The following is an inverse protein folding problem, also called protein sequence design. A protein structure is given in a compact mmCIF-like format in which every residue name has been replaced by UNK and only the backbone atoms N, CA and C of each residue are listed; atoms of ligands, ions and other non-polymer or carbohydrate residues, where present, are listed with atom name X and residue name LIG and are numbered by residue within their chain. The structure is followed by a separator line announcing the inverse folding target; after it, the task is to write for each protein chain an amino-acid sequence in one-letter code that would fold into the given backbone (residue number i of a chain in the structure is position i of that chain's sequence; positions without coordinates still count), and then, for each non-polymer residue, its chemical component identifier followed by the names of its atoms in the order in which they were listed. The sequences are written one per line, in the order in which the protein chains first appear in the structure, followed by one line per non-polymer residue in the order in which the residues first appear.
data_IF_749473546450
#
_entry.id   IF_749473546450
#
_cell.length_a   1.000
_cell.length_b   1.000
_cell.length_c   1.000
_cell.angle_alpha   90.00
_cell.angle_beta   90.00
_cell.angle_gamma   90.00
#
_symmetry.space_group_name_H-M   'P 1'
#
loop_
_entity.id
_entity.type
_entity.pdbx_description
1 polymer ?
#
# COMPACT_ATOMS: atom_id res chain seq x y z
N UNK A 1 -44.54 30.79 7.14
CA UNK A 1 -43.89 30.98 6.47
C UNK A 1 -42.90 32.31 6.91
N UNK A 2 -41.61 32.96 6.91
CA UNK A 2 -41.16 33.78 7.20
C UNK A 2 -40.84 34.45 8.23
N UNK A 3 -39.71 33.57 9.32
CA UNK A 3 -39.14 34.03 10.72
C UNK A 3 -37.77 33.53 11.20
N UNK A 4 -37.59 32.95 10.12
CA UNK A 4 -35.73 31.81 10.28
C UNK A 4 -34.89 32.19 10.15
N UNK A 5 -35.18 32.75 8.56
CA UNK A 5 -33.82 33.09 7.55
C UNK A 5 -32.86 34.47 7.87
N UNK A 6 -33.46 35.21 8.98
CA UNK A 6 -32.66 36.43 8.82
C UNK A 6 -31.74 36.05 10.24
N UNK A 7 -31.72 35.65 10.90
CA UNK A 7 -30.39 34.82 11.95
C UNK A 7 -29.14 34.83 11.89
N UNK A 8 -28.77 33.93 10.35
CA UNK A 8 -27.41 33.35 10.03
C UNK A 8 -26.84 34.90 9.24
N UNK A 9 -27.12 35.72 8.53
CA UNK A 9 -26.61 36.68 8.09
C UNK A 9 -26.31 37.79 9.19
N UNK A 10 -26.81 37.92 10.24
CA UNK A 10 -26.49 39.14 11.52
C UNK A 10 -25.42 38.61 12.47
N UNK A 11 -24.72 36.83 12.38
CA UNK A 11 -23.49 36.56 12.68
C UNK A 11 -22.76 36.79 12.28
N UNK A 12 -22.45 37.12 11.09
CA UNK A 12 -21.26 37.33 9.86
C UNK A 12 -21.30 38.89 9.93
N UNK A 13 -21.67 39.75 11.04
CA UNK A 13 -21.22 41.07 10.93
C UNK A 13 -20.22 41.42 12.04
N UNK A 14 -19.62 40.96 12.45
CA UNK A 14 -18.72 41.00 13.30
C UNK A 14 -17.39 40.51 12.84
N UNK A 15 -17.31 39.63 12.19
CA UNK A 15 -15.77 39.18 11.90
C UNK A 15 -14.93 40.10 11.10
N UNK A 16 -14.22 40.89 11.53
CA UNK A 16 -13.10 41.66 11.04
C UNK A 16 -12.16 41.13 10.18
N UNK A 17 -11.56 41.83 8.80
CA UNK A 17 -10.21 41.11 8.11
C UNK A 17 -9.61 40.73 8.87
N UNK A 18 -9.18 41.69 9.81
CA UNK A 18 -8.26 41.23 11.20
C UNK A 18 -8.15 40.28 12.17
N UNK A 19 -9.43 39.39 12.08
CA UNK A 19 -10.01 38.02 12.52
C UNK A 19 -9.87 37.19 11.71
N UNK A 20 -9.62 37.26 10.84
CA UNK A 20 -9.80 36.38 9.45
C UNK A 20 -8.23 36.25 9.34
N UNK A 21 -7.76 37.36 8.85
CA UNK A 21 -6.11 37.34 8.92
C UNK A 21 -5.63 36.66 10.37
N UNK A 22 -5.75 37.24 11.26
CA UNK A 22 -5.22 36.05 12.58
C UNK A 22 -5.57 34.94 13.20
N UNK A 23 -6.78 34.82 12.34
CA UNK A 23 -7.34 33.07 12.09
C UNK A 23 -6.36 31.98 11.34
N UNK A 24 -5.92 33.31 10.41
CA UNK A 24 -5.26 32.67 9.04
C UNK A 24 -3.95 32.06 9.37
N UNK A 25 -3.50 33.52 10.16
CA UNK A 25 -1.73 33.79 10.65
C UNK A 25 -1.27 32.27 11.41
N UNK A 26 -0.18 31.72 11.36
CA UNK A 26 0.41 30.29 12.10
C UNK A 26 0.42 30.31 13.17
N UNK A 27 -0.33 30.12 14.21
CA UNK A 27 0.03 30.66 15.76
C UNK A 27 1.25 30.57 16.19
N UNK A 28 1.89 31.91 16.49
CA UNK A 28 3.55 31.99 16.81
C UNK A 28 3.77 31.19 17.61
N UNK A 29 5.21 30.70 18.00
CA UNK A 29 4.93 29.77 18.94
C UNK A 29 5.41 30.54 20.48
N UNK A 30 4.65 30.34 21.54
CA UNK A 30 4.60 30.54 22.92
C UNK A 30 5.88 30.75 23.25
N UNK A 31 6.58 29.40 22.92
CA UNK A 31 7.88 28.58 23.69
C UNK A 31 8.93 29.08 22.79
N UNK A 32 9.02 30.47 22.31
CA UNK A 32 10.28 30.40 21.68
C UNK A 32 11.40 31.81 22.55
N UNK A 33 10.99 31.03 24.10
CA UNK A 33 11.78 31.30 25.30
C UNK A 33 13.15 30.66 25.49
N UNK A 34 14.50 31.48 25.79
CA UNK A 34 15.80 30.80 25.73
C UNK A 34 16.14 29.80 26.94
N UNK A 35 15.34 29.26 27.84
CA UNK A 35 16.11 28.75 29.07
C UNK A 35 15.24 27.27 29.16
N UNK A 36 15.95 26.12 29.00
CA UNK A 36 15.64 24.99 29.08
C UNK A 36 15.33 24.49 30.12
N UNK A 37 15.27 24.89 31.75
CA UNK A 37 15.61 24.73 32.89
C UNK A 37 14.38 24.43 33.51
N UNK A 38 13.55 24.91 33.22
CA UNK A 38 11.97 25.09 34.17
C UNK A 38 10.82 25.07 33.40
N UNK A 39 10.76 23.20 32.94
CA UNK A 39 9.46 23.14 32.45
C UNK A 39 8.39 22.39 33.11
N UNK A 40 7.67 22.74 34.05
CA UNK A 40 6.32 22.76 34.33
C UNK A 40 5.19 22.75 33.35
N UNK A 41 5.06 21.21 33.02
CA UNK A 41 4.32 21.15 32.18
C UNK A 41 2.81 21.72 32.42
N UNK A 42 2.24 22.68 32.10
CA UNK A 42 1.18 23.85 32.57
C UNK A 42 0.14 22.83 31.33
N UNK A 43 -0.84 22.24 32.50
CA UNK A 43 -2.07 20.82 32.22
C UNK A 43 -2.78 21.43 30.89
N UNK A 44 -2.42 22.36 30.20
CA UNK A 44 -3.79 22.49 29.49
C UNK A 44 -2.74 22.45 27.77
N UNK A 45 -3.48 21.19 27.01
CA UNK A 45 -2.99 20.35 26.18
C UNK A 45 -3.30 21.59 24.99
N UNK A 46 -1.97 22.47 24.21
CA UNK A 46 -2.33 23.32 23.54
C UNK A 46 -2.97 22.33 22.32
N UNK A 47 -3.22 22.54 20.86
CA UNK A 47 -4.19 21.67 20.05
C UNK A 47 -3.19 21.62 19.08
N UNK A 48 -1.84 21.91 19.42
CA UNK A 48 -1.00 21.83 18.30
C UNK A 48 -0.51 21.03 18.53
N UNK A 49 0.16 20.51 19.71
CA UNK A 49 0.65 19.16 20.69
C UNK A 49 0.42 18.18 21.36
N UNK A 50 0.57 16.94 21.00
CA UNK A 50 0.04 15.55 21.48
C UNK A 50 1.74 14.83 21.29
N UNK A 51 1.21 14.07 22.04
CA UNK A 51 2.52 12.66 22.32
C UNK A 51 2.84 12.16 21.18
N UNK A 52 1.81 11.77 20.34
CA UNK A 52 2.05 11.54 18.66
C UNK A 52 2.40 12.39 17.51
N UNK A 53 2.07 13.68 18.08
CA UNK A 53 2.83 14.62 17.38
C UNK A 53 4.07 15.09 17.34
N UNK A 54 4.45 14.98 18.86
CA UNK A 54 5.73 15.87 19.43
C UNK A 54 7.18 15.06 18.72
N UNK A 55 7.78 15.42 18.68
CA UNK A 55 9.21 14.77 17.50
C UNK A 55 9.65 14.05 18.54
N UNK A 56 10.03 12.56 17.89
CA UNK A 56 10.30 11.04 18.58
C UNK A 56 11.59 11.25 19.38
N UNK A 57 11.31 10.62 20.47
CA UNK A 57 12.13 10.82 21.81
C UNK A 57 13.23 9.91 21.44
N UNK A 58 14.62 10.32 21.90
CA UNK A 58 16.16 9.58 21.49
C UNK A 58 15.80 8.07 21.51
N UNK A 59 15.17 7.51 22.57
CA UNK A 59 15.06 6.30 23.14
C UNK A 59 14.10 5.13 22.08
N UNK A 60 13.69 5.77 21.27
CA UNK A 60 12.50 4.94 20.02
C UNK A 60 13.20 5.14 18.75
N UNK A 61 14.26 6.28 18.58
CA UNK A 61 14.95 5.89 17.33
C UNK A 61 15.90 5.01 16.95
N UNK A 62 15.38 3.97 16.97
CA UNK A 62 15.97 2.54 16.45
C UNK A 62 16.28 2.02 15.44
N UNK A 63 15.56 2.53 14.32
CA UNK A 63 15.72 1.94 13.07
C UNK A 63 17.26 2.24 12.40
N UNK A 64 17.85 1.58 11.92
CA UNK A 64 18.99 1.31 11.34
C UNK A 64 18.72 0.88 9.73
N UNK A 65 19.42 1.33 8.78
CA UNK A 65 19.66 1.36 7.57
C UNK A 65 19.43 -0.29 7.04
N UNK A 66 19.62 -1.25 7.52
CA UNK A 66 19.15 -2.95 7.71
C UNK A 66 17.55 -2.53 8.34
N UNK A 67 16.82 -1.97 8.98
CA UNK A 67 15.10 -2.18 9.58
C UNK A 67 14.81 -1.73 8.41
N UNK A 68 15.05 -0.30 7.86
CA UNK A 68 14.84 0.33 6.71
C UNK A 68 14.70 -0.51 5.45
N UNK A 69 15.85 -1.25 5.21
CA UNK A 69 15.87 -1.96 3.94
C UNK A 69 14.83 -3.54 4.04
N UNK A 70 14.72 -3.51 5.07
CA UNK A 70 13.81 -4.95 5.66
C UNK A 70 12.24 -4.66 5.24
N UNK A 71 11.97 -3.30 5.86
CA UNK A 71 10.75 -2.44 5.52
C UNK A 71 10.27 -2.55 4.43
N UNK A 72 11.00 -2.03 3.43
CA UNK A 72 10.76 -1.69 2.30
C UNK A 72 10.65 -3.02 1.21
N UNK A 73 11.57 -4.44 1.78
CA UNK A 73 11.79 -5.20 1.10
C UNK A 73 10.03 -6.54 1.26
N UNK A 74 9.62 -5.80 2.60
CA UNK A 74 8.76 -6.64 3.15
C UNK A 74 7.28 -5.54 2.47
N UNK A 75 7.52 -4.04 1.92
CA UNK A 75 6.54 -3.22 1.74
C UNK A 75 6.03 -3.66 -0.11
N UNK A 76 7.32 -4.03 -0.64
CA UNK A 76 7.36 -3.87 -2.11
C UNK A 76 6.69 -5.32 -2.27
N UNK A 77 7.29 -6.60 -1.69
CA UNK A 77 6.23 -7.16 -2.26
C UNK A 77 4.70 -7.08 -2.11
N UNK A 78 4.09 -6.71 -2.55
CA UNK A 78 2.93 -6.37 -2.31
C UNK A 78 2.10 -7.37 -3.54
N UNK A 79 0.60 -7.99 -3.26
CA UNK A 79 -0.06 -8.00 -4.58
C UNK A 79 -0.58 -7.17 -5.39
N UNK A 80 -0.20 -5.77 -5.00
CA UNK A 80 -0.68 -4.71 -5.92
C UNK A 80 -0.04 -4.37 -6.92
N UNK A 81 1.44 -4.72 -6.74
CA UNK A 81 3.09 -4.73 -7.48
C UNK A 81 2.62 -5.53 -8.52
N UNK A 82 2.27 -6.90 -8.11
CA UNK A 82 2.56 -8.28 -8.83
C UNK A 82 1.57 -7.93 -9.55
N UNK A 83 -0.14 -7.73 -9.60
CA UNK A 83 -1.00 -7.53 -10.81
C UNK A 83 -0.84 -6.20 -11.21
N UNK A 84 -0.26 -5.15 -10.46
CA UNK A 84 -0.07 -4.08 -12.04
C UNK A 84 0.83 -4.42 -13.24
N UNK A 85 1.92 -4.87 -13.20
CA UNK A 85 2.85 -6.28 -13.91
C UNK A 85 1.92 -7.03 -14.77
N UNK A 86 1.29 -8.04 -14.34
CA UNK A 86 0.90 -8.99 -14.94
C UNK A 86 -0.84 -7.98 -15.83
N UNK A 87 -1.09 -7.31 -15.50
CA UNK A 87 -2.30 -6.13 -15.99
C UNK A 87 -1.97 -5.47 -17.32
N UNK A 88 -0.34 -5.38 -17.19
CA UNK A 88 0.21 -4.29 -18.34
C UNK A 88 0.28 -5.04 -19.54
N UNK A 89 0.65 -6.63 -19.71
CA UNK A 89 0.95 -7.40 -20.97
C UNK A 89 -0.51 -7.89 -20.88
N UNK A 90 -1.55 -8.05 -20.30
CA UNK A 90 -3.11 -8.04 -20.89
C UNK A 90 -3.50 -7.08 -21.99
N UNK A 91 -2.85 -6.01 -21.49
CA UNK A 91 -3.18 -5.11 -22.44
C UNK A 91 -2.14 -5.02 -24.27
N UNK A 92 -1.74 -6.25 -24.36
CA UNK A 92 -0.56 -6.66 -25.22
C UNK A 92 0.75 -6.13 -25.53
N UNK A 93 0.59 -5.43 -24.43
CA UNK A 93 2.19 -4.43 -24.26
C UNK A 93 3.31 -5.64 -23.97
N UNK A 94 4.66 -5.12 -24.69
CA UNK A 94 5.88 -6.39 -24.71
C UNK A 94 6.21 -6.47 -23.13
N UNK A 95 6.56 -7.29 -22.52
CA UNK A 95 6.90 -7.62 -21.06
C UNK A 95 7.90 -6.98 -20.67
N UNK A 96 9.12 -6.17 -21.46
CA UNK A 96 10.52 -5.97 -20.86
C UNK A 96 9.46 -4.45 -20.59
N UNK A 97 8.90 -3.84 -22.14
CA UNK A 97 8.82 -2.39 -22.16
C UNK A 97 7.95 -2.35 -20.91
N UNK A 98 6.17 -3.24 -20.40
CA UNK A 98 5.69 -3.30 -19.13
C UNK A 98 6.79 -2.93 -17.85
N UNK A 99 7.67 -3.92 -17.93
CA UNK A 99 8.33 -3.80 -16.41
C UNK A 99 9.70 -2.71 -16.17
N UNK A 100 9.64 -2.43 -17.70
CA UNK A 100 11.02 -0.90 -17.57
C UNK A 100 10.26 0.35 -17.27
N UNK A 101 8.78 0.26 -18.05
CA UNK A 101 8.16 1.05 -17.08
C UNK A 101 7.64 1.35 -15.93
N UNK A 102 7.76 -0.22 -14.99
CA UNK A 102 7.33 0.38 -13.60
C UNK A 102 9.05 -0.04 -13.15
N UNK A 103 9.80 -0.22 -13.55
CA UNK A 103 10.82 -0.01 -13.07
C UNK A 103 11.39 1.80 -12.72
N UNK A 104 10.99 2.64 -14.09
CA UNK A 104 11.64 3.63 -14.27
C UNK A 104 10.46 4.53 -13.18
N UNK A 105 9.35 3.92 -12.75
CA UNK A 105 8.34 4.60 -12.24
C UNK A 105 8.83 4.44 -10.57
N UNK A 106 9.11 3.12 -10.09
CA UNK A 106 9.87 3.19 -9.21
C UNK A 106 11.12 3.76 -9.13
N UNK A 107 12.20 4.02 -9.83
CA UNK A 107 12.96 4.71 -9.50
C UNK A 107 12.78 6.12 -8.89
N UNK A 108 12.13 6.84 -9.79
CA UNK A 108 11.29 8.28 -9.95
C UNK A 108 10.75 8.44 -8.36
N UNK A 109 9.78 7.06 -7.97
CA UNK A 109 9.30 7.18 -6.96
C UNK A 109 10.51 7.00 -5.72
N UNK A 110 11.35 6.36 -6.05
CA UNK A 110 12.73 6.55 -4.63
C UNK A 110 13.30 7.50 -4.30
N UNK A 111 13.53 8.13 -5.59
CA UNK A 111 13.81 9.57 -5.30
C UNK A 111 13.29 10.83 -4.72
N UNK A 112 11.76 10.89 -5.21
CA UNK A 112 10.83 11.72 -4.43
C UNK A 112 10.44 10.97 -2.70
N UNK A 113 10.97 9.54 -2.82
CA UNK A 113 10.81 9.25 -1.13
C UNK A 113 12.20 9.34 -0.28
N UNK A 114 12.97 9.84 -0.98
CA UNK A 114 14.33 9.58 -0.04
C UNK A 114 13.87 11.41 0.06
N UNK A 115 14.03 12.04 -0.98
CA UNK A 115 13.38 13.84 -1.02
C UNK A 115 12.42 14.23 0.73
N UNK A 116 11.68 13.39 -0.10
CA UNK A 116 10.35 13.21 0.88
C UNK A 116 10.72 12.78 2.84
N UNK A 117 11.56 11.96 3.40
CA UNK A 117 12.16 11.28 4.36
C UNK A 117 13.19 12.22 5.07
N UNK A 118 14.08 12.92 3.91
CA UNK A 118 14.85 13.77 4.93
C UNK A 118 15.14 14.46 5.67
N UNK A 119 13.90 15.26 5.86
CA UNK A 119 13.28 16.44 7.09
C UNK A 119 12.83 15.57 8.02
N UNK A 120 11.91 14.72 8.01
CA UNK A 120 11.33 14.31 9.43
C UNK A 120 12.37 13.16 9.44
N UNK A 121 13.30 12.67 8.98
CA UNK A 121 14.59 12.44 9.52
C UNK A 121 15.48 12.89 10.47
N UNK A 122 15.28 14.02 10.57
CA UNK A 122 16.54 15.18 10.78
C UNK A 122 15.93 15.79 12.09
N UNK A 123 14.64 15.93 11.98
CA UNK A 123 13.83 16.48 13.26
C UNK A 123 13.32 15.50 13.76
N UNK A 124 12.85 14.13 13.24
CA UNK A 124 12.47 13.32 14.00
C UNK A 124 10.80 13.47 14.12
N UNK A 125 10.47 14.01 13.13
CA UNK A 125 8.61 13.96 13.70
C UNK A 125 7.77 13.70 12.27
N UNK A 126 6.32 13.49 12.51
CA UNK A 126 5.50 12.94 11.43
C UNK A 126 5.20 13.73 10.25
N UNK A 127 4.14 13.02 9.08
CA UNK A 127 3.43 13.89 8.39
C UNK A 127 2.60 14.71 8.74
N UNK A 128 1.85 14.61 9.53
CA UNK A 128 0.87 15.63 9.99
C UNK A 128 1.58 16.81 10.72
N UNK A 129 2.94 16.82 11.24
CA UNK A 129 4.15 18.00 11.79
C UNK A 129 4.65 18.51 10.51
N UNK A 130 4.78 17.54 9.52
CA UNK A 130 6.02 18.29 8.13
C UNK A 130 4.84 18.49 7.44
N UNK A 131 3.64 18.47 6.93
CA UNK A 131 3.14 18.90 5.97
C UNK A 131 2.49 20.43 6.80
N UNK A 132 2.70 20.83 7.54
CA UNK A 132 2.63 22.15 8.37
C UNK A 132 3.70 23.45 7.52
N UNK A 133 4.53 22.83 7.29
CA UNK A 133 5.83 23.70 6.62
C UNK A 133 5.52 23.83 5.17
N UNK A 134 4.88 23.29 4.38
CA UNK A 134 4.45 23.11 3.05
C UNK A 134 3.34 24.13 3.12
N UNK A 135 2.09 23.49 4.28
CA UNK A 135 0.65 23.90 3.70
C UNK A 135 0.37 24.98 4.82
N UNK A 136 1.01 25.32 5.93
CA UNK A 136 0.24 25.82 7.40
C UNK A 136 -0.37 25.16 8.05
N UNK A 137 -0.49 26.28 9.04
CA UNK A 137 -0.92 25.23 10.33
C UNK A 137 -2.37 24.94 9.82
N UNK A 138 -3.37 25.11 9.17
CA UNK A 138 -4.59 25.30 9.09
C UNK A 138 -5.02 24.29 7.55
N UNK A 139 -4.02 24.65 6.42
CA UNK A 139 -4.08 24.41 5.29
C UNK A 139 -4.05 22.83 5.44
N UNK A 140 -2.96 22.94 6.75
CA UNK A 140 -2.10 20.91 6.40
C UNK A 140 -3.45 19.68 7.04
N UNK A 141 -4.63 20.50 7.17
CA UNK A 141 -5.85 19.63 7.83
C UNK A 141 -6.62 19.27 6.43
N UNK A 142 -6.16 19.98 5.26
CA UNK A 142 -6.38 19.17 4.12
C UNK A 142 -5.61 18.07 3.45
N UNK A 143 -4.19 18.28 3.78
CA UNK A 143 -3.51 17.42 3.31
C UNK A 143 -3.48 16.08 3.80
N UNK A 144 -4.05 16.22 5.36
CA UNK A 144 -4.47 15.04 6.07
C UNK A 144 -5.37 14.51 5.99
N UNK A 145 -6.23 15.30 5.77
CA UNK A 145 -7.90 14.36 4.97
C UNK A 145 -7.52 13.71 4.08
N UNK A 146 -6.92 15.05 2.89
CA UNK A 146 -6.23 14.17 1.72
C UNK A 146 -5.96 12.41 1.86
N UNK A 147 -5.25 12.31 2.75
CA UNK A 147 -4.04 11.34 2.87
C UNK A 147 -5.38 9.96 3.66
N UNK A 148 -5.87 10.91 4.45
CA UNK A 148 -6.93 9.80 5.18
C UNK A 148 -7.62 8.86 4.41
N UNK A 149 -8.40 10.10 3.48
CA UNK A 149 -9.35 9.13 1.89
C UNK A 149 -8.33 7.82 1.31
N UNK A 150 -7.09 8.74 0.98
CA UNK A 150 -6.14 7.16 0.46
C UNK A 150 -5.52 6.23 1.30
N UNK A 151 -5.64 6.04 2.36
CA UNK A 151 -5.76 5.72 3.22
C UNK A 151 -7.23 4.50 3.22
N UNK A 152 -8.17 5.25 3.60
CA UNK A 152 -9.30 4.44 3.88
C UNK A 152 -9.49 3.20 2.49
N UNK A 153 -9.59 3.82 1.07
CA UNK A 153 -9.55 3.53 -0.12
C UNK A 153 -8.34 2.16 -0.43
N UNK A 154 -7.05 2.38 0.70
CA UNK A 154 -6.17 1.30 -0.16
C UNK A 154 -6.50 0.00 0.93
N UNK A 155 -7.20 0.37 2.05
CA UNK A 155 -7.55 -0.54 3.14
C UNK A 155 -8.52 -1.29 2.64
N UNK A 156 -9.73 -0.59 2.02
CA UNK A 156 -10.79 -1.25 1.54
C UNK A 156 -10.30 -2.55 0.41
N UNK A 157 -9.61 -2.22 -0.61
CA UNK A 157 -8.66 -2.79 -2.20
C UNK A 157 -8.09 -4.14 -1.49
N UNK A 158 -7.26 -3.39 -0.21
CA UNK A 158 -6.81 -5.01 0.48
C UNK A 158 -7.45 -6.07 1.20
N UNK A 159 -8.19 -5.33 1.67
CA UNK A 159 -9.50 -5.94 2.68
C UNK A 159 -10.19 -6.68 1.49
N UNK A 160 -10.53 -6.26 -0.14
CA UNK A 160 -10.86 -7.03 -0.81
C UNK A 160 -9.89 -8.34 -1.53
N UNK A 161 -8.23 -8.15 -1.56
CA UNK A 161 -7.33 -8.76 -2.12
C UNK A 161 -7.39 -10.32 -0.92
N UNK A 162 -7.60 -9.78 0.52
CA UNK A 162 -7.65 -10.83 1.58
C UNK A 162 -8.50 -11.43 1.56
N UNK A 163 -9.76 -10.86 0.81
CA UNK A 163 -10.88 -11.68 0.93
C UNK A 163 -10.77 -12.84 -0.31
N UNK A 164 -10.32 -12.56 -1.06
CA UNK A 164 -10.14 -13.38 -2.31
C UNK A 164 -9.22 -14.35 -1.73
N UNK A 165 -8.09 -14.40 -0.93
CA UNK A 165 -7.24 -15.51 -0.75
C UNK A 165 -8.16 -16.36 -0.04
N UNK A 166 -8.60 -15.50 1.49
CA UNK A 166 -9.64 -16.04 2.34
C UNK A 166 -10.54 -17.33 1.86
N UNK A 167 -11.09 -16.36 0.70
CA UNK A 167 -11.97 -17.56 0.14
C UNK A 167 -11.53 -18.88 -0.69
N UNK A 168 -10.47 -18.84 -1.23
CA UNK A 168 -9.37 -19.69 -1.72
C UNK A 168 -9.45 -21.01 -0.11
N UNK A 169 -8.47 -20.70 0.87
CA UNK A 169 -8.67 -21.44 2.17
C UNK A 169 -9.66 -21.76 2.41
N UNK A 170 -11.21 -21.20 2.68
CA UNK A 170 -12.21 -21.56 3.17
C UNK A 170 -12.58 -22.83 1.88
N UNK A 171 -12.56 -22.90 0.83
CA UNK A 171 -12.50 -23.89 -0.86
C UNK A 171 -11.46 -24.93 -0.03
N UNK A 172 -10.52 -24.93 0.37
CA UNK A 172 -9.51 -26.06 1.00
C UNK A 172 -10.33 -26.48 1.91
N UNK A 173 -10.83 -25.53 3.06
CA UNK A 173 -11.46 -26.29 4.20
C UNK A 173 -12.68 -27.30 4.36
N UNK A 174 -13.89 -26.42 3.47
CA UNK A 174 -14.83 -26.66 3.02
C UNK A 174 -15.27 -27.30 1.80
N UNK A 175 -15.07 -27.91 1.02
CA UNK A 175 -15.49 -28.34 -0.60
C UNK A 175 -16.47 -27.93 -0.87
N UNK A 176 -17.65 -27.99 0.39
CA UNK A 176 -19.26 -27.04 0.07
C UNK A 176 -19.03 -25.40 -0.20
N UNK A 177 -18.13 -24.68 0.25
CA UNK A 177 -18.37 -23.58 -0.11
C UNK A 177 -18.32 -23.40 -1.79
N UNK A 178 -17.61 -24.01 -2.34
CA UNK A 178 -18.22 -24.18 -3.77
C UNK A 178 -19.31 -24.01 -4.38
N UNK A 179 -20.41 -24.79 -3.83
CA UNK A 179 -21.58 -24.41 -3.55
C UNK A 179 -22.95 -23.66 -3.44
N UNK A 180 -22.19 -22.47 -3.00
CA UNK A 180 -22.78 -21.37 -2.44
C UNK A 180 -23.27 -20.47 -3.45
N UNK A 181 -24.81 -20.62 -3.73
CA UNK A 181 -25.16 -19.95 -4.61
C UNK A 181 -25.11 -18.36 -4.65
N UNK A 182 -24.86 -18.04 -6.07
CA UNK A 182 -24.10 -16.27 -6.16
C UNK A 182 -25.86 -15.65 -5.76
N UNK A 183 -26.33 -15.26 -5.06
CA UNK A 183 -27.25 -14.35 -5.05
C UNK A 183 -26.60 -12.40 -5.46
N UNK A 184 -26.24 -12.25 -5.86
CA UNK A 184 -25.31 -10.76 -6.27
C UNK A 184 -25.25 -11.02 -8.38
N UNK A 185 -25.71 -9.72 -8.36
CA UNK A 185 -25.91 -10.01 -10.18
C UNK A 185 -24.39 -9.69 -10.17
N UNK A 186 -23.86 -10.32 -11.69
CA UNK A 186 -22.40 -10.02 -12.07
C UNK A 186 -22.16 -8.62 -12.14
N UNK A 187 -22.90 -8.04 -12.37
CA UNK A 187 -22.75 -6.59 -13.08
C UNK A 187 -21.73 -6.31 -11.99
N UNK A 188 -21.99 -6.35 -10.07
CA UNK A 188 -21.52 -5.72 -9.22
C UNK A 188 -20.06 -6.22 -9.32
N UNK A 189 -19.22 -6.97 -9.79
CA UNK A 189 -17.78 -7.67 -9.76
C UNK A 189 -17.45 -8.56 -8.95
N UNK A 190 -18.30 -8.74 -7.75
CA UNK A 190 -18.23 -9.59 -6.79
C UNK A 190 -19.18 -10.97 -6.51
N UNK A 191 -18.54 -11.83 -6.03
CA UNK A 191 -19.63 -13.06 -5.98
C UNK A 191 -20.15 -12.64 -4.54
N UNK A 192 -21.15 -13.75 -3.67
CA UNK A 192 -21.79 -14.19 -2.15
C UNK A 192 -20.44 -14.51 -1.85
N UNK A 193 -19.76 -15.48 -2.14
CA UNK A 193 -18.76 -15.96 -1.94
C UNK A 193 -17.20 -15.23 -1.23
N UNK A 194 -16.92 -13.84 -2.05
CA UNK A 194 -16.03 -13.22 -1.69
C UNK A 194 -16.58 -12.26 -0.96
N UNK A 195 -17.78 -11.88 -0.77
CA UNK A 195 -18.64 -10.79 0.27
C UNK A 195 -18.44 -11.15 1.16
N UNK A 196 -18.92 -12.51 1.32
CA UNK A 196 -18.79 -13.54 3.23
C UNK A 196 -17.45 -13.25 3.39
N UNK A 197 -16.28 -13.87 2.37
CA UNK A 197 -14.92 -13.83 3.08
C UNK A 197 -14.41 -12.83 3.11
N UNK A 198 -14.51 -11.31 2.40
CA UNK A 198 -14.44 -10.25 3.32
C UNK A 198 -15.25 -9.82 4.09
N UNK A 199 -16.39 -10.16 4.85
CA UNK A 199 -16.94 -9.91 5.89
C UNK A 199 -15.93 -10.60 6.94
N UNK A 200 -15.71 -12.17 6.60
CA UNK A 200 -14.74 -12.85 7.62
C UNK A 200 -13.34 -11.85 7.91
N UNK A 201 -12.25 -11.49 6.34
CA UNK A 201 -11.27 -11.23 6.66
C UNK A 201 -10.85 -9.73 7.79
N UNK A 202 -12.64 -8.84 7.13
CA UNK A 202 -12.63 -7.58 8.18
C UNK A 202 -12.54 -7.89 9.60
N UNK A 203 -13.84 -8.76 10.28
CA UNK A 203 -13.49 -8.93 11.10
C UNK A 203 -12.49 -9.87 12.11
N UNK A 204 -11.67 -10.65 11.61
CA UNK A 204 -10.62 -11.06 11.65
C UNK A 204 -8.94 -10.18 11.40
N UNK A 205 -9.86 -9.01 10.96
CA UNK A 205 -8.27 -7.54 10.83
C UNK A 205 -8.65 -6.98 12.35
N UNK A 206 -9.59 -6.69 12.64
CA UNK A 206 -9.81 -6.05 13.51
C UNK A 206 -9.08 -5.91 14.98
N UNK A 207 -8.54 -7.21 15.77
CA UNK A 207 -7.82 -7.04 16.67
C UNK A 207 -7.01 -6.56 16.67
N UNK A 208 -6.07 -6.66 15.48
CA UNK A 208 -4.67 -6.43 14.79
C UNK A 208 -4.33 -5.38 15.15
N UNK A 209 -5.62 -4.07 14.09
CA UNK A 209 -5.39 -3.14 14.57
C UNK A 209 -5.20 -2.09 15.85
N UNK A 210 -5.75 -3.00 16.88
CA UNK A 210 -5.12 -2.20 17.99
C UNK A 210 -3.75 -2.62 18.69
N UNK A 211 -3.07 -2.97 17.51
CA UNK A 211 -2.00 -3.27 18.14
C UNK A 211 -0.19 -2.17 17.39
N UNK A 212 -0.20 -1.94 18.08
CA UNK A 212 0.63 -0.65 18.02
C UNK A 212 2.02 -0.53 17.05
N UNK A 213 2.11 0.68 16.05
CA UNK A 213 2.68 0.17 14.99
C UNK A 213 4.21 0.16 15.20
N UNK A 214 4.68 0.52 16.54
CA UNK A 214 6.25 0.76 17.19
C UNK A 214 6.54 -1.38 17.33
N UNK A 215 5.55 -1.93 17.76
CA UNK A 215 5.81 -3.52 17.83
C UNK A 215 5.32 -4.21 16.27
N UNK A 216 5.30 -3.68 15.84
CA UNK A 216 5.29 -4.63 14.07
C UNK A 216 6.20 -4.74 13.37
N UNK A 217 7.48 -4.28 14.00
CA UNK A 217 9.04 -4.35 13.22
C UNK A 217 8.82 -6.37 12.62
N UNK A 218 8.75 -7.28 13.74
CA UNK A 218 8.94 -8.50 13.57
C UNK A 218 8.00 -9.39 12.63
N UNK A 219 6.97 -8.60 12.26
CA UNK A 219 5.82 -8.59 11.78
C UNK A 219 5.99 -8.63 10.24
N UNK A 220 6.95 -6.99 9.98
CA UNK A 220 7.70 -6.78 8.23
C UNK A 220 9.06 -8.32 8.09
N UNK A 221 9.67 -8.56 8.98
CA UNK A 221 10.90 -9.30 9.12
C UNK A 221 10.17 -10.92 8.58
N UNK A 222 9.09 -11.11 9.16
CA UNK A 222 8.23 -12.13 9.34
C UNK A 222 7.60 -11.99 7.80
N UNK A 223 6.85 -11.40 7.31
CA UNK A 223 6.26 -11.18 6.11
C UNK A 223 7.45 -11.02 5.03
N UNK A 224 8.25 -10.65 4.92
CA UNK A 224 9.44 -10.67 3.52
C UNK A 224 10.18 -12.29 3.51
N UNK A 225 9.84 -12.86 5.05
CA UNK A 225 10.77 -14.33 5.37
C UNK A 225 9.61 -15.04 4.48
N UNK A 226 8.26 -14.69 4.69
CA UNK A 226 6.88 -15.83 4.48
C UNK A 226 6.65 -15.46 2.87
N UNK A 227 6.59 -14.37 2.25
CA UNK A 227 5.82 -13.34 1.03
C UNK A 227 7.14 -14.02 0.04
N UNK A 228 8.47 -13.73 -0.13
CA UNK A 228 9.27 -13.55 -1.35
C UNK A 228 9.67 -14.61 -1.34
N UNK A 229 9.87 -16.03 -0.58
CA UNK A 229 9.64 -17.43 -0.91
C UNK A 229 8.60 -17.75 -1.92
N UNK A 230 7.17 -17.54 -1.17
CA UNK A 230 6.24 -17.74 -2.08
C UNK A 230 6.09 -17.22 -2.98
N UNK A 231 6.06 -16.25 -3.52
CA UNK A 231 6.62 -15.58 -4.96
C UNK A 231 7.30 -16.63 -5.64
N UNK A 232 8.50 -16.72 -5.40
CA UNK A 232 9.56 -17.71 -6.11
C UNK A 232 8.81 -18.74 -6.13
N UNK A 233 8.26 -19.34 -5.20
CA UNK A 233 7.62 -21.01 -5.54
C UNK A 233 6.47 -20.67 -6.64
N UNK A 234 6.06 -19.64 -6.77
CA UNK A 234 4.45 -19.70 -7.19
C UNK A 234 5.05 -19.51 -8.75
N UNK A 235 6.69 -18.75 -8.81
CA UNK A 235 7.01 -18.56 -10.42
C UNK A 235 8.13 -19.89 -10.87
N UNK A 236 8.41 -20.66 -9.86
CA UNK A 236 9.02 -22.00 -10.33
C UNK A 236 7.93 -22.82 -10.60
N UNK A 237 6.84 -23.00 -10.11
CA UNK A 237 5.18 -23.76 -10.24
C UNK A 237 4.72 -23.20 -11.67
N UNK A 238 4.71 -22.09 -11.66
CA UNK A 238 4.15 -21.54 -13.08
C UNK A 238 4.74 -22.37 -14.39
N UNK A 239 6.12 -22.12 -14.33
CA UNK A 239 7.50 -21.96 -15.10
C UNK A 239 7.14 -23.64 -15.48
N UNK A 240 7.40 -24.38 -14.78
CA UNK A 240 7.39 -26.14 -14.58
C UNK A 240 6.16 -26.53 -14.54
N UNK A 241 4.94 -25.66 -14.85
CA UNK A 241 3.71 -26.23 -15.35
C UNK A 241 3.80 -26.11 -16.38
N UNK A 242 4.54 -24.76 -17.04
CA UNK A 242 4.73 -24.64 -18.58
C UNK A 242 5.91 -25.66 -19.37
N UNK A 243 5.95 -26.64 -18.55
CA UNK A 243 6.95 -27.11 -18.93
C UNK A 243 8.67 -26.42 -19.87
N UNK A 244 8.85 -25.57 -18.26
CA UNK A 244 9.99 -24.61 -18.49
C UNK A 244 9.99 -23.61 -19.27
N UNK A 245 9.12 -23.20 -19.94
CA UNK A 245 8.72 -22.27 -20.91
C UNK A 245 7.58 -20.97 -20.51
N UNK A 246 8.60 -19.66 -20.61
CA UNK A 246 8.17 -18.47 -19.82
C UNK A 246 6.49 -18.43 -20.43
N UNK A 247 6.05 -18.71 -21.65
CA UNK A 247 4.65 -18.99 -22.58
C UNK A 247 5.12 -17.77 -23.71
N UNK A 248 3.90 -17.26 -24.28
CA UNK A 248 3.90 -16.61 -25.59
C UNK A 248 3.95 -15.28 -25.06
N UNK A 249 3.27 -14.93 -24.02
CA UNK A 249 3.18 -13.31 -23.82
C UNK A 249 4.15 -12.43 -24.13
N UNK A 250 5.38 -12.99 -24.75
CA UNK A 250 6.37 -11.83 -25.78
C UNK A 250 5.75 -11.68 -27.01
N UNK A 251 4.40 -12.11 -26.96
CA UNK A 251 3.65 -11.79 -28.65
C UNK A 251 2.80 -10.89 -28.70
N UNK A 252 3.84 -9.09 -28.80
CA UNK A 252 3.03 -8.16 -28.87
C UNK A 252 1.73 -7.65 -29.51
N UNK A 253 0.59 -7.45 -29.02
CA UNK A 253 -0.58 -7.26 -29.89
C UNK A 253 -0.15 -6.43 -30.82
N UNK A 254 -0.95 -6.64 -32.15
CA UNK A 254 -0.78 -5.86 -33.40
C UNK A 254 -0.93 -3.94 -33.42
N UNK A 255 -2.13 -3.97 -32.49
CA UNK A 255 -2.27 -2.37 -31.98
C UNK A 255 -0.59 -1.52 -31.28
N UNK A 256 0.12 -2.03 -30.85
CA UNK A 256 1.33 -1.59 -30.30
C UNK A 256 2.18 -0.97 -31.80
N UNK A 257 1.76 -1.46 -33.15
CA UNK A 257 2.62 -0.80 -33.89
C UNK A 257 2.40 0.70 -34.41
N UNK A 258 1.06 0.57 -33.77
CA UNK A 258 1.11 2.42 -33.81
C UNK A 258 1.65 3.00 -32.20
N UNK A 259 2.58 4.59 -33.04
CA UNK A 259 3.84 5.06 -31.88
C UNK A 259 2.55 5.60 -31.19
N UNK A 260 1.72 6.30 -31.18
CA UNK A 260 0.47 7.33 -30.31
C UNK A 260 0.34 5.99 -29.04
N UNK A 261 -0.10 5.07 -29.75
CA UNK A 261 -1.18 4.02 -28.78
C UNK A 261 -0.29 3.30 -27.68
N UNK A 262 0.81 2.62 -28.03
CA UNK A 262 2.26 2.72 -27.08
C UNK A 262 2.47 3.52 -26.22
N UNK A 263 2.91 5.02 -26.78
CA UNK A 263 3.28 6.01 -25.79
C UNK A 263 2.22 6.10 -24.59
N UNK A 264 1.06 6.18 -25.42
CA UNK A 264 0.16 6.29 -24.13
C UNK A 264 -0.40 5.08 -23.43
N UNK A 265 0.00 4.19 -23.52
CA UNK A 265 0.21 3.19 -23.09
C UNK A 265 1.38 2.48 -21.86
N UNK A 266 2.10 3.10 -22.44
CA UNK A 266 3.48 3.35 -21.80
C UNK A 266 3.51 4.02 -20.36
N UNK A 267 3.11 5.43 -20.52
CA UNK A 267 2.44 6.25 -19.84
C UNK A 267 1.49 5.93 -18.72
N UNK A 268 0.76 5.16 -18.86
CA UNK A 268 -0.97 4.17 -18.38
C UNK A 268 -0.02 3.95 -17.75
N UNK A 269 1.06 2.43 -17.66
CA UNK A 269 1.68 1.69 -17.31
C UNK A 269 2.78 2.33 -16.13
N UNK A 270 3.38 3.47 -16.98
CA UNK A 270 4.31 4.27 -15.63
C UNK A 270 3.05 5.23 -14.53
N UNK A 271 2.21 5.26 -15.13
CA UNK A 271 1.18 6.76 -13.59
C UNK A 271 0.46 5.18 -12.72
N UNK A 272 0.54 3.84 -13.02
CA UNK A 272 -0.05 2.37 -11.98
C UNK A 272 0.81 1.91 -11.60
N UNK A 273 2.24 2.30 -11.87
CA UNK A 273 3.29 2.15 -11.33
C UNK A 273 3.70 3.02 -9.75
N UNK A 274 3.42 4.21 -10.25
CA UNK A 274 3.75 5.28 -9.48
C UNK A 274 2.32 5.64 -8.81
N UNK A 275 1.14 5.50 -8.90
CA UNK A 275 -0.03 5.73 -8.10
C UNK A 275 0.25 4.05 -6.68
N UNK A 276 0.98 3.15 -7.02
CA UNK A 276 0.99 2.24 -6.14
C UNK A 276 2.03 3.04 -4.84
N UNK A 277 2.40 3.61 -5.12
CA UNK A 277 3.60 4.01 -4.84
C UNK A 277 3.79 5.57 -3.69
N UNK A 278 2.76 6.38 -4.53
CA UNK A 278 2.53 7.87 -4.12
C UNK A 278 1.81 8.00 -2.60
N UNK A 279 0.91 7.22 -2.53
CA UNK A 279 0.61 6.88 -0.81
C UNK A 279 1.61 6.82 0.21
N UNK A 280 3.14 6.27 0.08
CA UNK A 280 3.66 5.90 0.94
C UNK A 280 5.20 6.74 0.88
N UNK A 281 5.09 7.41 -0.23
CA UNK A 281 5.94 8.04 -0.48
C UNK A 281 5.55 9.72 0.26
N UNK A 282 4.32 10.04 0.15
CA UNK A 282 3.84 11.45 0.84
C UNK A 282 3.85 10.94 2.49
N UNK A 283 3.48 9.89 2.95
CA UNK A 283 3.51 9.72 4.46
C UNK A 283 4.84 9.08 4.81
N UNK A 284 5.86 9.06 4.22
CA UNK A 284 7.20 8.79 4.54
C UNK A 284 7.76 9.40 5.83
N UNK A 285 7.34 10.53 6.01
CA UNK A 285 7.62 10.89 7.43
C UNK A 285 7.04 10.19 8.76
N UNK A 286 6.17 9.67 8.38
CA UNK A 286 5.32 8.47 9.62
C UNK A 286 7.07 7.66 10.05
N UNK A 287 7.77 6.96 8.62
CA UNK A 287 8.11 5.64 9.16
C UNK A 287 9.67 6.67 9.08
N UNK A 288 10.15 7.78 8.25
CA UNK A 288 11.68 8.13 8.58
C UNK A 288 11.94 8.95 10.22
N UNK A 289 10.80 9.11 10.98
CA UNK A 289 10.90 9.99 12.26
C UNK A 289 12.17 8.90 12.93
N UNK A 290 11.42 7.54 13.08
CA UNK A 290 12.39 6.49 14.05
C UNK A 290 13.53 5.76 13.08
N UNK A 291 14.35 6.43 12.12
CA UNK A 291 15.40 6.57 11.90
C UNK A 291 16.55 7.42 12.70
N UNK A 292 17.73 6.10 13.07
CA UNK A 292 19.30 7.07 14.08
C UNK A 292 19.32 8.21 13.48
N UNK A 293 19.48 8.02 12.30
CA UNK A 293 20.56 9.25 11.14
C UNK A 293 19.65 9.40 10.06
N UNK A 294 19.80 10.47 9.71
CA UNK A 294 19.07 10.78 8.38
C UNK A 294 19.77 10.03 6.97
N UNK A 295 20.71 9.71 7.09
CA UNK A 295 21.91 9.06 5.84
C UNK A 295 21.11 7.18 6.13
N UNK A 296 21.09 6.82 6.96
CA UNK A 296 20.02 5.18 7.54
C UNK A 296 18.56 5.24 6.98
N UNK A 297 18.22 6.17 6.56
CA UNK A 297 16.74 6.77 5.54
C UNK A 297 16.91 6.82 4.15
N UNK A 298 18.31 7.42 3.73
CA UNK A 298 18.35 7.80 2.51
C UNK A 298 18.82 6.69 1.74
N UNK A 299 20.24 6.27 2.00
CA UNK A 299 20.85 5.48 1.14
C UNK A 299 20.06 4.26 0.81
N UNK A 300 19.68 3.50 2.18
CA UNK A 300 18.84 2.15 2.15
C UNK A 300 18.17 2.75 1.30
N UNK A 301 16.49 3.64 1.23
CA UNK A 301 15.93 3.58 0.59
C UNK A 301 16.21 3.84 -1.43
N UNK A 302 17.09 4.74 -1.80
CA UNK A 302 17.19 4.89 -2.76
C UNK A 302 18.05 3.57 -3.36
N UNK A 303 18.28 2.68 -2.86
CA UNK A 303 19.05 1.20 -3.45
C UNK A 303 18.13 0.27 -3.33
N UNK A 304 17.46 0.05 -2.07
CA UNK A 304 16.89 -1.26 -2.00
C UNK A 304 15.51 -1.01 -2.28
N UNK A 305 14.93 -0.13 -2.58
CA UNK A 305 13.45 0.67 -2.89
C UNK A 305 12.82 0.03 -4.51
N UNK A 306 13.79 0.19 -5.88
CA UNK A 306 13.88 -0.03 -6.32
C UNK A 306 14.02 -1.67 -7.14
N UNK A 307 14.47 -2.04 -6.94
CA UNK A 307 15.80 -3.31 -6.68
C UNK A 307 14.46 -4.01 -6.28
N UNK A 308 13.66 -3.75 -5.25
CA UNK A 308 12.77 -4.88 -4.03
C UNK A 308 11.28 -4.75 -5.08
N UNK A 309 11.35 -3.51 -5.60
CA UNK A 309 9.69 -3.07 -6.28
C UNK A 309 9.46 -3.79 -7.36
N UNK A 310 10.76 -4.04 -8.56
CA UNK A 310 10.93 -4.00 -9.60
C UNK A 310 10.09 -5.32 -9.89
N UNK A 311 10.79 -6.42 -8.85
CA UNK A 311 10.98 -7.87 -9.05
C UNK A 311 9.19 -8.88 -8.27
N UNK A 312 8.36 -8.03 -7.94
CA UNK A 312 6.89 -8.56 -7.78
C UNK A 312 6.28 -8.37 -9.17
N UNK A 313 6.44 -6.88 -9.90
CA UNK A 313 6.02 -6.87 -11.13
C UNK A 313 6.62 -8.12 -12.20
N UNK A 314 7.66 -8.30 -11.90
CA UNK A 314 8.39 -9.04 -12.97
C UNK A 314 7.92 -10.55 -12.75
N UNK A 315 7.45 -11.19 -11.46
CA UNK A 315 7.04 -12.28 -11.03
C UNK A 315 5.44 -12.22 -11.51
N UNK A 316 4.87 -11.62 -11.75
CA UNK A 316 3.42 -11.06 -12.23
C UNK A 316 3.36 -11.06 -13.46
N UNK A 317 3.82 -10.63 -14.33
CA UNK A 317 4.22 -10.57 -15.71
C UNK A 317 4.54 -12.25 -16.08
N UNK A 318 5.54 -12.58 -15.46
CA UNK A 318 6.23 -13.95 -15.92
C UNK A 318 5.57 -15.41 -15.68
N UNK A 319 4.45 -15.04 -14.39
CA UNK A 319 3.19 -16.33 -13.68
C UNK A 319 2.04 -15.94 -14.99
N UNK A 320 1.40 -14.61 -15.33
CA UNK A 320 0.66 -14.69 -15.91
C UNK A 320 1.36 -15.16 -17.65
N UNK A 321 1.97 -15.18 -17.94
CA UNK A 321 2.62 -15.49 -19.32
C UNK A 321 2.75 -16.74 -19.07
N UNK A 322 2.91 -18.15 -18.09
CA UNK A 322 3.23 -19.61 -18.20
C UNK A 322 1.81 -19.85 -18.20
N UNK A 323 1.19 -19.01 -17.29
CA UNK A 323 -0.22 -19.40 -16.88
C UNK A 323 -1.27 -19.84 -18.32
N UNK A 324 -0.97 -18.14 -18.72
CA UNK A 324 -1.41 -18.35 -20.07
C UNK A 324 -1.61 -19.44 -20.98
N UNK A 325 -0.06 -19.59 -20.93
CA UNK A 325 0.19 -20.63 -22.17
C UNK A 325 -0.90 -22.11 -22.12
N UNK A 326 -0.52 -22.15 -20.81
CA UNK A 326 -1.26 -23.52 -20.22
C UNK A 326 -2.56 -23.89 -20.32
N UNK A 327 -3.46 -22.81 -19.87
CA UNK A 327 -4.90 -22.39 -19.84
C UNK A 327 -5.58 -22.20 -20.88
N UNK A 328 -4.77 -21.20 -21.99
CA UNK A 328 -5.31 -20.43 -22.78
C UNK A 328 -5.90 -19.44 -22.56
N UNK A 329 -5.90 -18.77 -21.33
CA UNK A 329 -6.51 -17.75 -20.63
C UNK A 329 -5.64 -17.30 -20.06
N UNK A 330 -5.85 -15.74 -19.73
CA UNK A 330 -4.93 -15.03 -19.26
C UNK A 330 -5.19 -14.54 -17.58
N UNK A 331 -4.81 -15.05 -16.79
CA UNK A 331 -4.70 -14.60 -15.36
C UNK A 331 -4.47 -13.81 -14.62
N UNK A 332 -4.33 -12.53 -14.64
CA UNK A 332 -3.41 -11.14 -14.24
C UNK A 332 -3.71 -11.15 -12.65
N UNK A 333 -4.86 -11.70 -12.31
CA UNK A 333 -4.90 -11.51 -10.79
C UNK A 333 -4.14 -12.90 -9.75
N UNK A 334 -3.16 -12.90 -8.95
CA UNK A 334 -2.75 -13.94 -8.26
C UNK A 334 -3.57 -14.66 -7.33
N UNK A 335 -5.10 -14.20 -7.06
CA UNK A 335 -5.63 -15.20 -6.68
C UNK A 335 -6.44 -15.78 -7.33
N UNK A 336 -6.61 -15.76 -8.45
CA UNK A 336 -7.20 -16.27 -9.83
C UNK A 336 -6.68 -17.32 -10.45
N UNK A 337 -5.13 -17.38 -10.62
CA UNK A 337 -4.17 -18.07 -10.67
C UNK A 337 -4.81 -19.16 -9.44
N UNK A 338 -4.27 -19.07 -8.51
CA UNK A 338 -4.09 -19.81 -7.12
C UNK A 338 -5.63 -20.54 -7.31
N UNK A 339 -6.50 -19.98 -7.96
CA UNK A 339 -7.95 -20.57 -7.75
C UNK A 339 -7.78 -21.25 -8.88
N UNK A 340 -7.37 -21.18 -10.07
CA UNK A 340 -7.05 -22.00 -10.97
C UNK A 340 -6.37 -23.56 -10.86
N UNK A 341 -4.76 -23.29 -10.40
CA UNK A 341 -4.11 -23.98 -9.51
C UNK A 341 -5.48 -25.10 -8.29
N UNK A 342 -6.00 -24.83 -7.69
CA UNK A 342 -6.59 -25.06 -6.60
C UNK A 342 -7.67 -26.30 -7.30
N UNK A 343 -8.26 -26.14 -8.53
CA UNK A 343 -9.28 -26.39 -9.75
C UNK A 343 -8.44 -27.41 -10.50
N UNK A 344 -7.57 -26.98 -10.77
CA UNK A 344 -6.50 -28.54 -11.68
C UNK A 344 -6.42 -29.82 -10.71
N UNK A 345 -5.51 -29.12 -9.45
CA UNK A 345 -5.34 -30.27 -8.73
C UNK A 345 -6.35 -31.34 -7.51
N UNK A 346 -7.48 -30.87 -7.45
CA UNK A 346 -8.34 -31.51 -6.90
C UNK A 346 -8.53 -32.80 -6.49
N UNK A 347 -7.77 -33.55 -7.27
CA UNK A 347 -7.45 -35.04 -6.60
C UNK A 347 -6.05 -35.52 -5.85
N UNK A 348 -5.28 -34.33 -5.98
CA UNK A 348 -3.87 -34.01 -4.94
C UNK A 348 -4.54 -33.59 -3.72
N UNK A 349 -4.18 -34.14 -2.72
CA UNK A 349 -4.26 -33.39 -1.16
C UNK A 349 -3.19 -32.49 -0.89
N UNK A 350 -1.90 -32.77 -1.33
CA UNK A 350 -0.56 -32.26 -0.99
C UNK A 350 -0.38 -30.88 -2.05
N UNK A 351 -0.99 -31.19 -3.20
CA UNK A 351 -0.74 -29.40 -4.04
C UNK A 351 -2.04 -28.77 -3.36
N UNK A 352 -3.27 -29.63 -3.41
CA UNK A 352 -4.23 -28.19 -2.67
C UNK A 352 -3.45 -27.69 -1.43
N UNK A 353 -3.22 -28.27 -0.53
CA UNK A 353 -2.41 -28.14 0.68
C UNK A 353 -1.00 -26.90 0.64
N UNK A 354 -0.55 -27.15 -0.44
CA UNK A 354 0.56 -25.95 -0.94
C UNK A 354 0.29 -24.82 -1.00
N UNK A 355 -1.32 -25.11 -2.21
CA UNK A 355 -2.10 -23.62 -2.83
C UNK A 355 -3.04 -23.26 -0.99
N UNK A 356 -3.51 -23.99 -0.30
CA UNK A 356 -3.53 -23.49 0.50
C UNK A 356 -2.74 -22.62 1.53
N UNK A 357 -1.20 -23.34 1.78
CA UNK A 357 -0.71 -22.07 2.21
C UNK A 357 -0.03 -21.16 1.77
N UNK A 358 -0.27 -20.99 0.28
CA UNK A 358 0.42 -20.05 -0.75
C UNK A 358 -0.40 -18.74 0.13
N UNK A 359 -1.85 -19.24 -0.02
CA UNK A 359 -3.30 -18.33 -0.56
C UNK A 359 -3.20 -17.70 1.37
N UNK A 360 -2.75 -18.90 2.30
CA UNK A 360 -2.53 -18.24 4.05
C UNK A 360 -1.87 -17.02 3.62
N UNK A 361 -0.62 -17.40 3.17
CA UNK A 361 0.35 -16.39 3.32
C UNK A 361 0.30 -15.42 2.63
N UNK A 362 -0.23 -15.15 1.64
CA UNK A 362 -0.74 -14.27 1.35
C UNK A 362 -1.85 -13.14 1.98
N UNK A 363 -2.68 -13.56 2.59
CA UNK A 363 -3.77 -13.38 3.58
C UNK A 363 -3.58 -12.49 4.26
N UNK A 364 -2.52 -13.49 5.18
CA UNK A 364 -1.55 -12.87 6.19
C UNK A 364 -1.23 -11.51 6.28
N UNK A 365 -0.40 -11.01 4.66
CA UNK A 365 0.73 -10.60 4.77
C UNK A 365 0.03 -9.23 4.06
N UNK A 366 -1.28 -9.20 3.79
CA UNK A 366 -2.02 -8.29 3.50
C UNK A 366 -2.56 -7.68 4.52
N UNK A 367 -3.00 -8.66 5.49
CA UNK A 367 -3.55 -8.07 6.81
C UNK A 367 -2.65 -7.12 7.42
N UNK A 368 -1.99 -7.15 7.95
CA UNK A 368 -0.74 -6.24 8.67
C UNK A 368 0.05 -5.85 7.56
N UNK A 369 0.02 -5.77 6.27
CA UNK A 369 0.06 -4.13 4.94
C UNK A 369 -0.79 -3.38 5.58
N UNK A 370 -2.19 -3.79 5.80
CA UNK A 370 -3.33 -2.61 6.30
C UNK A 370 -3.31 -1.99 7.42
N UNK A 371 -2.74 -2.87 8.84
CA UNK A 371 -2.69 -2.58 9.83
C UNK A 371 -1.63 -1.36 9.80
N UNK A 372 -0.23 -2.34 9.11
CA UNK A 372 1.19 -1.31 8.77
C UNK A 372 0.40 0.26 8.05
N UNK A 373 -0.20 0.35 7.23
CA UNK A 373 -0.05 1.39 5.97
C UNK A 373 -1.51 2.00 5.94
N UNK A 374 -2.46 1.54 6.69
CA UNK A 374 -3.65 1.73 5.55
C UNK A 374 -5.04 1.90 6.94
N UNK A 375 -4.99 1.50 7.96
CA UNK A 375 -5.50 1.48 9.10
C UNK A 375 -5.51 2.55 10.65
N UNK A 376 -4.36 2.77 10.27
CA UNK A 376 -3.23 4.23 11.28
C UNK A 376 -3.02 5.29 9.92
N UNK A 377 -3.58 6.01 9.80
CA UNK A 377 -3.26 7.69 9.55
C UNK A 377 -2.71 8.35 9.94
N UNK A 378 -1.11 8.29 10.27
CA UNK A 378 -0.23 8.76 11.48
C UNK A 378 -0.43 10.23 11.42
#
# INVERSE_FOLDING_TARGET
MTTSSRNIISSLRGITWQDVVHKLEAPQNPYSVSNLDDREYDGKQHVWSNEDLDPTKPEYRTWTWVHNSCFWLASSFAVGTWTTGSAMISLGMPWYAAWLAVVVSHMIGAVLLVANGRGPAAYHIGYPVYSRASFGMWESYFAIISRCIVAATWFAINTFYGANFVSICLRFIWPSWNDVPNRIPLSQGITTQTTVALFIFWVLSMPFIFIHPRNLNWYFVAKACLVAPACFAILIWAVVLNSGSIGPSFQVAPEINKPSFYGWLWMAALNSGFGGCSALIVAQADIARWARKSSDQSWSQLLTYPIFSALPALFGILVASATSNFWGKQYWNLWDVLTEALNYYEESSASRGLVFLASFAFAIAILGTNVAANSLPF
#
